data_IF_839270576726
#
_entry.id   IF_839270576726
#
_cell.length_a   1.000
_cell.length_b   1.000
_cell.length_c   1.000
_cell.angle_alpha   90.00
_cell.angle_beta   90.00
_cell.angle_gamma   90.00
#
_symmetry.space_group_name_H-M   'P 1'
#
loop_
_entity.id
_entity.type
_entity.pdbx_description
1 polymer ?
#
# COMPACT_ATOMS: atom_id res chain seq x y z
N UNK A 1 6.85 4.26 -2.15
CA UNK A 1 7.88 4.11 -1.10
C UNK A 1 7.96 3.38 -0.36
N UNK A 2 8.94 2.28 0.54
CA UNK A 2 8.99 1.79 1.76
C UNK A 2 8.76 2.19 3.08
N UNK A 3 8.25 2.25 3.82
CA UNK A 3 8.39 3.05 5.37
C UNK A 3 8.15 2.03 6.31
N UNK A 4 9.20 1.53 7.11
CA UNK A 4 9.42 0.27 8.18
C UNK A 4 9.37 -1.19 7.62
N UNK A 5 9.81 -2.33 7.89
CA UNK A 5 10.16 -3.12 7.69
C UNK A 5 10.27 -4.50 8.85
N UNK A 6 9.82 -5.37 8.91
CA UNK A 6 10.02 -6.43 9.53
C UNK A 6 10.16 -7.74 9.31
N UNK A 7 11.59 -8.26 9.80
CA UNK A 7 11.88 -9.69 9.40
C UNK A 7 11.17 -10.61 10.11
N UNK A 8 10.58 -11.92 9.59
CA UNK A 8 10.78 -12.95 11.03
C UNK A 8 11.74 -13.12 10.98
N UNK A 9 11.53 -13.78 12.68
CA UNK A 9 12.74 -13.77 13.65
C UNK A 9 12.53 -15.21 14.42
N UNK A 10 13.33 -16.09 13.16
CA UNK A 10 13.18 -17.35 13.90
C UNK A 10 13.43 -17.79 15.20
N UNK A 11 12.54 -18.56 16.02
CA UNK A 11 12.86 -19.30 17.57
C UNK A 11 12.09 -17.83 18.63
N UNK A 12 12.05 -16.15 18.00
CA UNK A 12 11.41 -15.55 19.00
C UNK A 12 10.22 -15.42 18.39
N UNK A 13 9.97 -15.29 17.26
CA UNK A 13 8.40 -15.21 16.85
C UNK A 13 8.13 -16.76 16.91
N UNK A 14 6.44 -17.02 17.71
CA UNK A 14 7.10 -18.10 18.63
C UNK A 14 6.48 -19.02 17.37
N UNK A 15 6.98 -20.53 17.84
CA UNK A 15 6.06 -21.73 17.11
C UNK A 15 4.82 -21.80 17.00
N UNK A 16 4.19 -20.84 18.38
CA UNK A 16 2.67 -20.94 18.19
C UNK A 16 1.65 -20.52 17.52
N UNK A 17 0.79 -20.92 16.92
CA UNK A 17 -0.15 -20.91 15.93
C UNK A 17 -0.78 -19.50 15.86
N UNK A 18 -0.22 -18.71 16.43
CA UNK A 18 -0.96 -17.24 16.18
C UNK A 18 -0.22 -16.23 15.61
N UNK A 19 1.05 -16.08 15.69
CA UNK A 19 2.11 -15.82 14.62
C UNK A 19 2.14 -15.98 12.70
N UNK A 20 0.93 -14.58 12.63
CA UNK A 20 0.53 -14.62 11.11
C UNK A 20 0.83 -13.08 10.50
N UNK A 21 0.90 -12.92 9.14
CA UNK A 21 1.31 -11.59 8.80
C UNK A 21 0.39 -10.57 9.10
N UNK A 22 -1.24 -10.57 10.41
CA UNK A 22 -1.56 -9.59 11.28
C UNK A 22 -1.18 -9.25 11.96
N UNK A 23 -0.56 -10.19 12.59
CA UNK A 23 0.50 -10.06 14.09
C UNK A 23 1.21 -9.06 13.63
N UNK A 24 2.30 -9.48 12.12
CA UNK A 24 3.82 -8.71 12.26
C UNK A 24 2.96 -7.20 11.80
N UNK A 25 2.06 -7.02 10.93
CA UNK A 25 1.36 -6.18 10.21
C UNK A 25 1.08 -5.11 11.30
N UNK A 26 0.59 -5.71 12.38
CA UNK A 26 -0.35 -4.69 13.88
C UNK A 26 1.44 -4.39 14.36
N UNK A 27 2.01 -4.71 14.52
CA UNK A 27 3.48 -4.69 15.48
C UNK A 27 4.60 -3.35 14.10
N UNK A 28 4.30 -3.67 13.03
CA UNK A 28 5.21 -2.77 12.09
C UNK A 28 4.21 -1.22 12.25
N UNK A 29 2.80 -1.38 11.81
CA UNK A 29 2.17 -0.02 11.67
C UNK A 29 2.46 0.74 13.45
N UNK A 30 1.94 -0.21 14.39
CA UNK A 30 2.30 1.02 15.89
C UNK A 30 3.97 1.56 15.67
N UNK A 31 5.00 0.58 15.42
CA UNK A 31 6.28 1.13 15.44
C UNK A 31 6.44 2.08 14.14
N UNK A 32 5.60 2.41 13.19
CA UNK A 32 5.69 3.39 12.22
C UNK A 32 5.22 4.71 12.63
N UNK A 33 3.86 4.54 13.40
CA UNK A 33 2.80 5.65 13.79
C UNK A 33 3.54 6.10 14.98
N UNK A 34 4.47 5.68 15.87
CA UNK A 34 5.35 6.05 17.05
C UNK A 34 6.42 6.62 16.80
N UNK A 35 7.03 6.16 15.69
CA UNK A 35 8.08 6.73 15.03
C UNK A 35 7.78 7.98 14.19
N UNK A 36 6.91 7.68 13.50
CA UNK A 36 6.46 9.07 12.30
C UNK A 36 5.02 9.78 12.39
N UNK A 37 5.06 10.50 13.66
CA UNK A 37 3.78 10.77 14.25
C UNK A 37 3.46 11.73 12.98
N UNK A 38 1.93 11.36 12.56
CA UNK A 38 1.37 12.80 11.66
C UNK A 38 1.81 12.05 9.71
N UNK A 39 2.70 11.13 9.52
CA UNK A 39 3.18 10.76 8.11
C UNK A 39 2.09 10.07 7.58
N UNK A 40 0.99 9.07 8.48
CA UNK A 40 -0.13 7.95 8.26
C UNK A 40 -0.98 8.59 8.55
N UNK A 41 -2.32 8.59 7.72
CA UNK A 41 -3.45 8.85 8.32
C UNK A 41 -4.44 8.37 7.86
N UNK A 42 -4.16 7.10 6.80
CA UNK A 42 -5.40 6.01 6.34
C UNK A 42 -4.30 4.66 6.11
N UNK A 43 -4.33 3.53 6.77
CA UNK A 43 -3.78 2.53 6.20
C UNK A 43 -4.65 1.44 5.40
N UNK A 44 -4.36 0.83 4.48
CA UNK A 44 -5.13 -0.23 3.40
C UNK A 44 -4.85 -1.57 3.72
N UNK A 45 -5.24 -2.28 3.63
CA UNK A 45 -5.28 -3.99 3.60
C UNK A 45 -6.31 -4.28 3.01
N UNK A 46 -5.66 -5.88 2.70
CA UNK A 46 -6.34 -6.60 1.75
C UNK A 46 -7.76 -7.38 2.84
N UNK A 47 -7.98 -8.81 2.23
CA UNK A 47 -9.44 -9.24 2.77
C UNK A 47 -9.14 -10.02 4.44
N UNK A 48 -7.85 -10.24 4.51
CA UNK A 48 -7.18 -10.61 5.67
C UNK A 48 -7.56 -10.01 7.02
N UNK A 49 -7.48 -8.68 6.69
CA UNK A 49 -7.66 -7.77 7.71
C UNK A 49 -8.85 -6.80 8.39
N UNK A 50 -10.24 -7.75 7.35
CA UNK A 50 -11.55 -7.22 7.81
C UNK A 50 -11.83 -7.98 9.06
N UNK A 51 -11.80 -7.76 10.06
CA UNK A 51 -12.03 -8.40 11.33
C UNK A 51 -11.71 -6.90 12.61
N UNK A 52 -12.60 -7.16 13.61
CA UNK A 52 -12.51 -6.32 14.38
C UNK A 52 -11.08 -5.95 15.48
N UNK A 53 -10.20 -6.74 15.35
CA UNK A 53 -9.22 -7.05 15.79
C UNK A 53 -8.52 -5.93 14.92
N UNK A 54 -7.98 -5.91 13.97
CA UNK A 54 -7.67 -5.39 13.21
C UNK A 54 -8.08 -3.38 12.84
N UNK A 55 -9.19 -3.42 12.77
CA UNK A 55 -9.89 -1.92 12.41
C UNK A 55 -10.01 -1.31 14.15
N UNK A 56 -9.76 -2.04 15.25
CA UNK A 56 -9.64 -1.54 16.45
C UNK A 56 -8.18 -1.00 16.53
N UNK A 57 -7.43 -2.05 16.09
CA UNK A 57 -5.56 -1.83 16.47
C UNK A 57 -5.45 -0.58 15.86
N UNK A 58 -5.93 -0.08 14.27
CA UNK A 58 -6.20 0.94 13.56
C UNK A 58 -6.61 2.36 14.67
N UNK A 59 -8.00 2.03 14.68
CA UNK A 59 -8.27 3.18 15.74
C UNK A 59 -7.48 3.51 17.28
N UNK A 60 -6.95 2.73 17.55
CA UNK A 60 -6.35 3.21 18.63
C UNK A 60 -4.97 3.66 18.84
N UNK A 61 -4.61 3.18 17.50
CA UNK A 61 -3.17 4.39 17.24
C UNK A 61 -3.63 5.27 16.49
N UNK A 62 -5.06 6.19 16.32
CA UNK A 62 -5.38 7.33 16.11
C UNK A 62 -5.44 7.59 13.77
N UNK A 63 -5.00 6.34 13.51
CA UNK A 63 -5.75 6.33 11.94
C UNK A 63 -6.73 5.13 11.52
N UNK A 64 -6.89 5.62 10.76
CA UNK A 64 -8.13 4.86 9.81
C UNK A 64 -7.74 3.98 9.15
N UNK A 65 -8.81 2.82 8.83
CA UNK A 65 -8.32 2.18 8.11
C UNK A 65 -9.37 1.63 6.76
N UNK A 66 -8.53 1.41 5.39
CA UNK A 66 -9.33 0.87 4.31
C UNK A 66 -9.44 -0.60 4.22
N UNK A 67 -10.17 -1.25 4.18
CA UNK A 67 -9.98 -2.86 4.14
C UNK A 67 -10.71 -3.48 3.28
N UNK A 68 -10.48 -4.71 2.52
CA UNK A 68 -11.02 -5.35 1.93
C UNK A 68 -12.24 -5.92 2.17
N UNK A 69 -13.21 -5.98 1.62
CA UNK A 69 -13.97 -7.09 2.26
C UNK A 69 -14.49 -7.95 0.74
N UNK A 70 -13.95 -9.58 1.76
CA UNK A 70 -14.26 -10.95 0.70
C UNK A 70 -14.92 -11.84 1.53
N UNK A 71 -15.78 -12.37 0.82
CA UNK A 71 -16.40 -13.83 1.57
C UNK A 71 -16.54 -13.46 3.15
N UNK A 72 -17.63 -13.69 3.55
CA UNK A 72 -17.76 -13.67 4.84
C UNK A 72 -18.54 -14.91 5.94
N UNK A 73 -17.45 -14.75 6.71
CA UNK A 73 -17.63 -15.39 7.96
C UNK A 73 -18.30 -14.54 9.10
N UNK A 74 -18.39 -13.27 9.16
CA UNK A 74 -18.83 -12.15 9.84
C UNK A 74 -20.38 -11.58 9.23
N UNK A 75 -21.66 -12.07 10.02
CA UNK A 75 -22.65 -11.95 9.75
C UNK A 75 -23.15 -10.77 9.94
N UNK A 76 -22.53 -9.30 10.15
CA UNK A 76 -23.11 -7.79 9.83
C UNK A 76 -22.83 -7.59 8.68
N UNK A 77 -21.43 -7.80 8.43
CA UNK A 77 -21.04 -7.44 6.94
C UNK A 77 -21.98 -8.40 5.70
N UNK A 78 -22.27 -9.57 5.91
CA UNK A 78 -23.37 -10.02 5.08
C UNK A 78 -24.95 -9.19 5.16
N UNK A 79 -24.87 -8.69 6.03
CA UNK A 79 -26.75 -7.97 6.14
C UNK A 79 -25.95 -6.72 5.31
N UNK A 80 -24.74 -6.09 5.96
CA UNK A 80 -24.73 -4.67 4.96
C UNK A 80 -24.30 -4.61 3.47
N UNK A 81 -23.91 -6.21 2.98
CA UNK A 81 -23.70 -6.44 1.54
C UNK A 81 -25.39 -6.77 1.34
N UNK A 82 -26.16 -7.53 1.28
CA UNK A 82 -27.61 -7.87 1.43
C UNK A 82 -28.12 -6.36 1.36
N UNK A 83 -28.02 -5.34 2.46
CA UNK A 83 -28.88 -3.85 2.00
C UNK A 83 -28.30 -3.41 1.16
N UNK A 84 -26.75 -3.02 0.68
CA UNK A 84 -26.29 -2.59 -0.46
C UNK A 84 -26.99 -2.79 -1.77
N UNK A 85 -26.90 -3.95 -1.84
CA UNK A 85 -27.64 -4.58 -3.11
C UNK A 85 -29.28 -4.50 -3.57
N UNK A 86 -29.78 -3.84 -2.49
CA UNK A 86 -31.37 -3.33 -2.61
C UNK A 86 -31.40 -2.25 -2.72
N UNK A 87 -30.56 -0.95 -2.16
CA UNK A 87 -30.38 0.04 -2.74
C UNK A 87 -30.02 0.67 -3.47
N UNK A 88 -30.59 1.98 -4.20
CA UNK A 88 -29.61 2.74 -5.53
C UNK A 88 -28.49 2.98 -4.98
N UNK A 89 -27.94 3.31 -6.46
CA UNK A 89 -26.44 3.86 -6.55
C UNK A 89 -26.10 5.65 -5.66
N UNK A 90 -25.80 5.48 -4.82
CA UNK A 90 -25.27 7.24 -4.36
C UNK A 90 -24.53 7.65 -5.03
N UNK A 91 -23.51 6.99 -6.09
CA UNK A 91 -23.06 7.90 -7.27
C UNK A 91 -22.92 7.27 -8.31
N UNK A 92 -22.64 7.54 -9.60
CA UNK A 92 -22.89 6.96 -10.53
C UNK A 92 -21.54 7.67 -11.23
N UNK A 93 -20.03 7.07 -11.55
CA UNK A 93 -19.14 7.69 -12.60
C UNK A 93 -19.13 7.39 -13.36
N UNK A 94 -19.28 7.82 -14.87
CA UNK A 94 -18.86 7.08 -16.10
C UNK A 94 -17.80 7.48 -17.01
N UNK A 95 -17.17 6.80 -18.14
CA UNK A 95 -15.73 6.82 -18.60
C UNK A 95 -15.26 7.61 -17.67
N UNK A 96 -14.45 6.84 -16.48
CA UNK A 96 -13.66 7.34 -15.17
C UNK A 96 -12.41 5.67 -15.88
N UNK A 97 -11.53 6.74 -16.38
CA UNK A 97 -9.96 6.00 -16.00
C UNK A 97 -10.30 4.42 -16.43
N UNK A 98 -10.44 4.02 -17.73
CA UNK A 98 -10.63 3.25 -18.45
C UNK A 98 -11.77 2.26 -17.91
N UNK A 99 -12.71 2.36 -17.35
CA UNK A 99 -14.24 1.85 -17.19
C UNK A 99 -15.28 2.41 -17.72
N UNK A 100 -16.15 2.20 -18.07
CA UNK A 100 -17.32 2.30 -18.84
C UNK A 100 -18.32 3.19 -17.49
N UNK A 101 -18.38 2.64 -16.38
CA UNK A 101 -19.26 2.90 -15.52
C UNK A 101 -18.99 2.23 -14.55
N UNK A 102 -18.97 3.15 -13.42
CA UNK A 102 -18.82 2.46 -11.85
C UNK A 102 -19.87 3.00 -11.43
N UNK A 103 -20.71 1.97 -10.44
CA UNK A 103 -21.95 2.71 -9.40
C UNK A 103 -21.32 2.02 -8.06
N UNK A 104 -21.43 3.31 -7.40
CA UNK A 104 -21.21 3.14 -5.83
C UNK A 104 -22.27 3.00 -4.87
N UNK A 105 -22.53 2.71 -4.55
CA UNK A 105 -23.21 1.56 -2.93
C UNK A 105 -22.54 2.20 -1.49
N UNK A 106 -22.73 2.70 -0.81
CA UNK A 106 -23.08 3.13 0.77
C UNK A 106 -23.79 2.55 1.40
N UNK A 107 -23.40 1.65 2.43
CA UNK A 107 -24.10 1.77 3.95
C UNK A 107 -23.25 1.71 4.77
N UNK A 108 -23.97 2.14 5.92
CA UNK A 108 -23.10 2.39 7.47
C UNK A 108 -23.38 0.89 8.18
N UNK A 109 -22.88 0.42 8.90
CA UNK A 109 -23.31 -1.11 9.96
C UNK A 109 -22.24 -1.06 11.11
N UNK A 110 -22.79 -1.88 12.38
CA UNK A 110 -21.95 -2.19 13.28
C UNK A 110 -21.08 -3.40 13.06
N UNK A 111 -20.12 -3.67 13.83
CA UNK A 111 -19.20 -4.94 13.42
C UNK A 111 -19.53 -5.29 15.14
N UNK A 112 -19.35 -6.47 15.29
CA UNK A 112 -19.15 -7.29 16.37
C UNK A 112 -17.75 -6.65 17.01
N UNK A 113 -17.77 -6.46 18.28
CA UNK A 113 -17.03 -5.98 18.76
C UNK A 113 -15.46 -4.62 18.34
N UNK A 114 -16.32 -3.92 17.56
CA UNK A 114 -16.34 -2.65 17.26
C UNK A 114 -17.26 -1.55 17.33
N UNK A 115 -16.99 -1.20 18.77
CA UNK A 115 -17.67 0.05 19.40
C UNK A 115 -18.19 1.34 18.23
N UNK A 116 -17.78 1.68 17.57
CA UNK A 116 -17.66 2.69 16.33
C UNK A 116 -18.52 2.15 15.27
N UNK A 117 -19.79 3.15 14.76
CA UNK A 117 -20.15 2.70 13.08
C UNK A 117 -19.44 2.64 12.30
N UNK A 118 -19.39 1.71 11.24
CA UNK A 118 -18.39 1.62 9.63
C UNK A 118 -18.81 1.63 8.26
N UNK A 119 -18.15 2.04 8.04
CA UNK A 119 -18.76 2.57 6.77
C UNK A 119 -18.43 1.17 5.89
N UNK A 120 -19.60 0.82 4.84
CA UNK A 120 -19.37 -0.05 3.83
C UNK A 120 -19.41 0.50 2.54
N UNK A 121 -18.57 -0.02 1.63
CA UNK A 121 -18.80 0.59 0.26
C UNK A 121 -18.62 -0.32 -0.76
N UNK A 122 -19.56 -0.43 -1.56
CA UNK A 122 -19.81 -1.40 -2.75
C UNK A 122 -19.19 -0.54 -4.22
N UNK A 123 -18.33 -0.96 -4.83
CA UNK A 123 -17.91 -0.21 -5.97
C UNK A 123 -18.12 -0.88 -7.00
N UNK A 124 -19.26 -1.20 -7.99
CA UNK A 124 -19.88 -2.29 -9.30
C UNK A 124 -19.37 -1.22 -10.36
N UNK A 125 -18.30 -2.10 -10.99
CA UNK A 125 -17.62 -1.68 -11.65
C UNK A 125 -17.44 -2.32 -13.35
N UNK A 126 -18.41 -1.84 -14.50
CA UNK A 126 -18.14 -2.48 -15.52
C UNK A 126 -17.32 -1.33 -16.54
N UNK A 127 -15.98 -2.49 -17.27
CA UNK A 127 -15.51 -2.41 -18.42
C UNK A 127 -15.77 -2.22 -19.33
N UNK A 128 -15.21 -1.26 -19.99
CA UNK A 128 -15.18 -1.37 -21.93
C UNK A 128 -15.21 -2.49 -22.47
N UNK A 129 -14.63 -3.27 -22.48
CA UNK A 129 -14.49 -4.80 -22.53
C UNK A 129 -16.04 -5.62 -22.12
N UNK A 130 -16.94 -5.01 -21.70
CA UNK A 130 -18.12 -5.75 -21.34
C UNK A 130 -17.88 -6.57 -20.01
N UNK A 131 -16.20 -6.81 -19.03
CA UNK A 131 -16.22 -7.58 -18.13
C UNK A 131 -17.29 -6.64 -17.34
N UNK A 132 -17.39 -7.60 -15.52
CA UNK A 132 -18.23 -6.24 -14.55
C UNK A 132 -17.27 -7.12 -13.62
N UNK A 133 -16.75 -6.37 -12.78
CA UNK A 133 -16.30 -6.79 -11.49
C UNK A 133 -16.56 -5.58 -10.29
N UNK A 134 -16.26 -6.06 -9.07
CA UNK A 134 -16.63 -5.47 -7.94
C UNK A 134 -15.71 -5.38 -7.01
N UNK A 135 -15.45 -4.27 -6.38
CA UNK A 135 -14.98 -3.92 -4.90
C UNK A 135 -15.46 -3.43 -3.80
N UNK A 136 -15.45 -4.36 -3.09
CA UNK A 136 -16.18 -4.15 -1.62
C UNK A 136 -15.24 -3.77 -0.66
N UNK A 137 -15.53 -2.86 0.25
CA UNK A 137 -14.17 -2.23 1.36
C UNK A 137 -15.60 -1.86 2.55
N UNK A 138 -14.67 -1.97 3.39
CA UNK A 138 -14.65 -1.58 5.09
C UNK A 138 -14.04 -0.61 5.42
N UNK A 139 -14.53 0.60 6.08
CA UNK A 139 -13.34 2.07 6.39
C UNK A 139 -14.12 2.54 7.25
N UNK A 140 -13.36 2.74 8.52
CA UNK A 140 -13.59 3.57 9.61
C UNK A 140 -13.12 4.95 9.06
N UNK A 141 -12.78 5.65 7.73
CA UNK A 141 -13.31 7.02 7.14
C UNK A 141 -15.08 7.55 6.90
N UNK A 142 -15.34 8.47 7.86
CA UNK A 142 -16.87 8.58 7.33
C UNK A 142 -17.15 9.62 6.25
N UNK A 143 -15.93 10.91 6.85
CA UNK A 143 -15.96 11.85 5.50
C UNK A 143 -15.41 11.74 4.55
N UNK A 144 -14.98 10.97 4.13
CA UNK A 144 -13.48 10.32 2.91
C UNK A 144 -14.48 10.75 1.26
N UNK A 145 -14.62 11.39 0.69
CA UNK A 145 -15.28 11.34 -0.95
C UNK A 145 -15.20 9.79 -1.24
N UNK A 146 -16.31 9.17 -1.51
CA UNK A 146 -15.75 7.85 -2.28
C UNK A 146 -14.88 7.82 -3.06
N UNK A 147 -14.89 8.42 -3.95
CA UNK A 147 -13.80 8.68 -5.20
C UNK A 147 -12.07 8.65 -5.00
N UNK A 148 -12.04 9.13 -3.74
CA UNK A 148 -10.67 8.77 -3.38
C UNK A 148 -10.54 7.50 -2.19
N UNK A 149 -11.83 6.82 -1.72
CA UNK A 149 -12.01 5.70 -0.98
C UNK A 149 -11.12 4.63 -2.39
N UNK A 150 -11.96 5.20 -3.32
CA UNK A 150 -11.63 4.14 -4.76
C UNK A 150 -10.28 4.29 -5.27
N UNK A 151 -9.68 5.17 -5.49
CA UNK A 151 -8.32 5.27 -5.69
C UNK A 151 -7.64 5.00 -4.87
N UNK A 152 -7.60 5.52 -3.57
CA UNK A 152 -7.21 4.40 -2.16
C UNK A 152 -6.75 2.65 -2.52
N UNK A 153 -7.85 2.01 -2.92
CA UNK A 153 -8.42 0.33 -2.47
C UNK A 153 -8.01 -0.13 -4.29
N UNK A 154 -7.73 0.75 -5.20
CA UNK A 154 -7.29 0.20 -6.95
C UNK A 154 -5.66 0.55 -6.80
N UNK A 155 -4.77 1.66 -5.65
CA UNK A 155 -4.02 1.46 -5.55
C UNK A 155 -2.84 1.04 -4.83
N UNK A 156 -3.52 -0.28 -3.98
CA UNK A 156 -3.46 -1.19 -3.18
C UNK A 156 -2.90 -2.41 -4.39
N UNK A 157 -3.75 -2.57 -5.23
CA UNK A 157 -3.45 -3.69 -6.23
C UNK A 157 -2.39 -3.38 -6.62
N UNK A 158 -1.85 -1.91 -7.21
CA UNK A 158 -0.79 -1.49 -8.00
C UNK A 158 0.48 -1.35 -6.96
N UNK A 159 0.16 -1.69 -5.85
CA UNK A 159 1.63 -2.07 -5.26
C UNK A 159 2.75 -2.90 -5.38
N UNK A 160 1.76 -4.28 -6.08
CA UNK A 160 2.33 -5.19 -6.39
C UNK A 160 3.63 -5.08 -7.96
N UNK A 161 2.52 -4.60 -8.45
CA UNK A 161 3.08 -4.27 -10.19
C UNK A 161 4.36 -2.62 -10.22
N UNK A 162 3.76 -1.92 -8.75
CA UNK A 162 5.17 -0.74 -8.87
C UNK A 162 5.96 -1.31 -7.85
N UNK A 163 5.91 -1.01 -6.17
CA UNK A 163 6.69 -0.80 -5.60
C UNK A 163 7.54 -2.15 -5.52
N UNK A 164 6.79 -3.46 -5.23
CA UNK A 164 7.67 -4.63 -5.22
C UNK A 164 8.18 -5.57 -6.46
N UNK A 165 7.64 -4.87 -7.55
CA UNK A 165 8.35 -5.72 -9.14
C UNK A 165 9.41 -4.24 -9.18
N UNK A 166 9.54 -3.37 -9.06
CA UNK A 166 10.53 -2.33 -9.01
C UNK A 166 11.84 -2.89 -8.04
N UNK A 167 11.31 -3.09 -6.89
CA UNK A 167 12.45 -3.65 -5.60
C UNK A 167 13.04 -4.94 -6.22
N UNK A 168 12.37 -5.77 -7.00
CA UNK A 168 12.46 -7.08 -7.29
C UNK A 168 13.86 -6.93 -8.58
N UNK A 169 13.31 -5.99 -9.34
CA UNK A 169 13.77 -6.11 -10.93
C UNK A 169 15.00 -5.07 -11.04
N UNK A 170 14.67 -4.26 -10.42
CA UNK A 170 15.67 -2.75 -10.22
C UNK A 170 16.56 -2.08 -9.26
N UNK A 171 16.13 -2.87 -7.83
CA UNK A 171 16.95 -2.71 -6.72
C UNK A 171 17.58 -3.86 -6.44
N UNK A 172 17.55 -5.05 -7.06
CA UNK A 172 17.95 -6.05 -6.51
C UNK A 172 18.11 -7.11 -5.20
N UNK A 173 16.45 -7.01 -4.71
CA UNK A 173 16.12 -7.55 -3.50
C UNK A 173 15.94 -8.94 -3.81
N UNK A 174 15.93 -9.81 -4.65
CA UNK A 174 16.08 -11.18 -5.11
C UNK A 174 17.40 -11.44 -5.62
N UNK A 175 18.67 -10.53 -4.83
CA UNK A 175 19.77 -11.11 -4.95
C UNK A 175 20.74 -10.65 -4.11
N UNK A 176 20.40 -10.53 -2.93
CA UNK A 176 20.66 -10.49 -1.42
C UNK A 176 22.04 -11.76 -1.20
N UNK A 177 23.18 -11.99 -1.65
CA UNK A 177 23.94 -12.89 -1.60
C UNK A 177 24.84 -12.72 -0.36
N UNK A 178 24.45 -12.47 1.05
CA UNK A 178 24.99 -11.86 2.18
C UNK A 178 24.59 -13.19 3.44
N UNK A 179 25.57 -13.67 4.15
CA UNK A 179 25.70 -14.55 4.76
C UNK A 179 25.00 -13.70 6.35
N UNK A 180 24.64 -14.21 7.02
CA UNK A 180 24.27 -13.65 8.79
C UNK A 180 23.21 -12.80 8.77
N UNK A 181 22.54 -12.90 9.69
CA UNK A 181 20.84 -11.80 9.63
C UNK A 181 21.03 -10.90 9.46
N UNK A 182 21.94 -10.28 10.76
CA UNK A 182 22.44 -8.70 10.62
C UNK A 182 23.02 -8.19 9.25
N UNK A 183 23.85 -8.98 8.24
CA UNK A 183 23.79 -8.28 6.81
C UNK A 183 22.78 -8.59 6.36
N UNK A 184 21.96 -9.67 6.39
CA UNK A 184 21.12 -9.13 5.29
C UNK A 184 20.19 -7.78 5.87
N UNK A 185 19.49 -7.86 6.71
CA UNK A 185 19.25 -6.48 7.49
C UNK A 185 19.41 -4.93 7.03
N UNK A 186 21.09 -5.24 7.35
CA UNK A 186 21.86 -4.12 6.49
C UNK A 186 21.68 -3.82 5.10
N UNK A 187 21.86 -4.33 4.35
CA UNK A 187 21.59 -4.39 3.22
C UNK A 187 20.04 -4.28 2.33
N UNK A 188 18.93 -5.20 3.32
CA UNK A 188 17.71 -4.84 2.85
C UNK A 188 17.59 -3.21 3.10
N UNK A 189 18.00 -2.45 4.43
CA UNK A 189 17.77 -1.18 4.65
C UNK A 189 18.36 -0.73 3.73
N UNK A 190 19.43 -0.89 3.16
CA UNK A 190 20.35 0.21 2.12
C UNK A 190 19.54 0.20 0.97
N UNK A 191 19.02 -1.00 0.73
CA UNK A 191 18.04 -1.42 -0.46
C UNK A 191 16.47 -0.41 -0.67
N UNK A 192 16.11 -0.15 0.37
CA UNK A 192 14.99 0.21 0.86
C UNK A 192 15.63 1.66 0.87
N UNK A 193 15.86 2.74 1.63
CA UNK A 193 16.86 3.85 1.14
C UNK A 193 17.13 4.40 0.07
N UNK A 194 17.69 3.77 -0.57
CA UNK A 194 18.25 3.75 -2.14
C UNK A 194 16.80 3.69 -2.90
N UNK A 195 16.27 3.12 -3.04
CA UNK A 195 15.01 2.91 -3.91
C UNK A 195 14.25 3.73 -3.14
N UNK A 196 14.20 4.74 -1.72
CA UNK A 196 12.81 5.76 -2.13
C UNK A 196 13.86 6.97 -2.29
N UNK A 197 15.04 7.13 -1.97
CA UNK A 197 15.87 8.35 -2.56
C UNK A 197 15.22 8.29 -3.79
N UNK A 198 15.66 6.95 -4.64
CA UNK A 198 15.22 7.37 -6.52
C UNK A 198 13.86 7.79 -6.78
N UNK A 199 13.17 7.15 -6.08
CA UNK A 199 11.37 7.67 -6.41
C UNK A 199 11.07 8.66 -5.89
N UNK A 200 11.79 9.18 -4.92
CA UNK A 200 11.25 10.47 -4.62
C UNK A 200 12.13 11.47 -5.34
N UNK A 201 13.18 11.52 -6.27
CA UNK A 201 14.14 12.16 -7.21
C UNK A 201 12.82 12.15 -8.70
N UNK A 202 12.98 11.17 -9.02
CA UNK A 202 11.78 10.65 -10.09
C UNK A 202 10.26 11.67 -10.36
N UNK A 203 9.82 11.59 -8.64
CA UNK A 203 8.35 11.91 -8.92
C UNK A 203 8.31 13.52 -8.23
N UNK A 204 9.25 13.72 -7.75
CA UNK A 204 9.35 15.36 -7.12
C UNK A 204 10.13 16.51 -7.99
N UNK A 205 11.75 15.83 -8.33
CA UNK A 205 12.26 16.76 -8.80
C UNK A 205 12.39 16.50 -10.43
N UNK A 206 12.30 15.47 -10.93
CA UNK A 206 12.64 15.57 -12.26
C UNK A 206 10.53 15.15 -13.00
N UNK A 207 9.68 15.25 -12.02
CA UNK A 207 8.51 15.12 -12.54
C UNK A 207 7.69 14.09 -13.37
N UNK A 208 8.30 12.99 -13.41
CA UNK A 208 8.32 11.78 -14.73
C UNK A 208 8.93 12.41 -15.71
N UNK A 209 10.08 13.23 -16.34
CA UNK A 209 10.17 13.77 -17.28
C UNK A 209 10.80 12.86 -18.32
N UNK A 210 11.76 11.30 -17.49
CA UNK A 210 11.85 10.57 -18.50
C UNK A 210 11.31 9.23 -18.29
N UNK A 211 11.62 8.36 -19.17
CA UNK A 211 10.63 7.12 -19.48
C UNK A 211 10.63 5.96 -18.45
N UNK A 212 11.98 5.77 -18.47
CA UNK A 212 12.72 4.59 -17.33
C UNK A 212 13.54 4.84 -16.47
N UNK A 213 13.83 3.85 -15.43
CA UNK A 213 15.08 4.06 -14.24
C UNK A 213 16.13 3.66 -15.38
N UNK A 214 16.27 2.75 -16.43
CA UNK A 214 17.31 2.62 -16.87
C UNK A 214 17.78 3.72 -17.72
N UNK A 215 17.10 4.21 -18.45
CA UNK A 215 17.38 5.26 -19.32
C UNK A 215 18.31 6.77 -18.63
N UNK A 216 17.69 6.78 -16.84
CA UNK A 216 18.01 7.80 -16.32
C UNK A 216 19.38 7.63 -15.59
N UNK A 217 19.85 5.78 -15.19
CA UNK A 217 20.94 5.42 -15.06
C UNK A 217 21.84 5.81 -16.05
N UNK A 218 21.92 5.28 -17.33
CA UNK A 218 22.63 5.42 -18.59
C UNK A 218 22.78 7.33 -18.15
N UNK A 219 22.29 8.01 -18.52
CA UNK A 219 22.40 9.51 -18.19
C UNK A 219 23.20 10.17 -16.94
N UNK A 220 23.10 9.09 -15.72
CA UNK A 220 23.81 9.23 -15.04
C UNK A 220 25.28 8.83 -14.72
N UNK A 221 25.36 7.57 -15.58
CA UNK A 221 26.43 7.11 -15.67
C UNK A 221 27.28 7.76 -16.87
N UNK A 222 26.60 8.11 -17.91
CA UNK A 222 26.95 9.24 -19.16
C UNK A 222 27.58 10.74 -18.66
N UNK A 223 26.74 11.35 -17.72
CA UNK A 223 27.01 12.36 -16.85
C UNK A 223 28.41 12.38 -15.94
N UNK A 224 28.61 11.68 -15.43
CA UNK A 224 29.46 11.13 -14.69
C UNK A 224 30.62 10.78 -15.13
N UNK A 225 30.83 9.90 -16.06
CA UNK A 225 32.33 10.02 -17.38
C UNK A 225 32.28 11.48 -18.12
N UNK A 226 31.41 11.92 -18.35
CA UNK A 226 31.56 13.40 -18.62
C UNK A 226 32.21 14.15 -17.47
N UNK A 227 32.40 14.06 -16.47
CA UNK A 227 32.45 14.70 -15.35
C UNK A 227 33.64 14.25 -14.75
N UNK A 228 34.03 12.93 -14.81
CA UNK A 228 35.50 12.78 -15.14
C UNK A 228 36.52 12.80 -15.86
N UNK A 229 36.05 13.90 -17.08
CA UNK A 229 37.23 14.43 -17.84
C UNK A 229 36.94 16.40 -17.61
N UNK A 230 36.42 16.14 -16.74
CA UNK A 230 36.75 18.44 -16.01
C UNK A 230 38.23 18.12 -15.23
N UNK A 231 38.99 18.92 -15.62
CA UNK A 231 39.92 19.02 -14.85
C UNK A 231 39.68 19.40 -13.52
N UNK A 232 38.41 20.07 -13.40
CA UNK A 232 38.50 20.76 -11.54
C UNK A 232 37.97 20.07 -10.79
N UNK A 233 37.50 18.42 -10.88
CA UNK A 233 36.74 17.89 -10.48
C UNK A 233 37.59 16.07 -9.80
N UNK A 234 38.89 15.86 -11.04
CA UNK A 234 39.46 15.01 -10.54
C UNK A 234 40.20 15.47 -9.05
N UNK A 235 39.20 14.29 -8.04
CA UNK A 235 40.38 14.33 -6.72
C UNK A 235 41.79 14.07 -6.83
N UNK A 236 42.96 15.42 -6.71
CA UNK A 236 43.91 15.14 -6.41
C UNK A 236 44.28 14.16 -5.38
N UNK A 237 44.54 12.60 -5.61
CA UNK A 237 44.88 12.05 -4.44
C UNK A 237 46.39 12.21 -4.49
N UNK A 238 46.51 13.33 -3.51
CA UNK A 238 47.98 13.72 -2.69
C UNK A 238 48.43 13.01 -1.40
#
# INVERSE_FOLDING_TARGET
MVIGFEMYKPGQDPISKDEGELSVGKRLISSVVKSHRKLIDVVVYDALACNSIWINHCKNLGIDAIVRAKNNNNKSLRLAKKTVNKTEAVEVWVDEKGFEKVEVYQSTFTMDNVEQPLNFVKFAIKHKKKQRTQIMIVTTCMDMALKTSFKIIRARWDIENSIFNNLKRECGLEHCFVHGKNAVEAVLYLIFIASNIMQIFLVRRLRNHFTTQREMVRLLLKGLYLMKYKAELVFSSS
#
